data_IF_174975400309
#
_entry.id   IF_174975400309
#
_cell.length_a   1.000
_cell.length_b   1.000
_cell.length_c   1.000
_cell.angle_alpha   90.00
_cell.angle_beta   90.00
_cell.angle_gamma   90.00
#
_symmetry.space_group_name_H-M   'P 1'
#
loop_
_entity.id
_entity.type
_entity.pdbx_description
1 polymer ?
#
# COMPACT_ATOMS: atom_id res chain seq x y z
N UNK A 1 -28.99 -12.04 -13.85
CA UNK A 1 -28.25 -11.04 -13.06
C UNK A 1 -27.23 -11.08 -12.48
N UNK A 2 -25.50 -11.47 -12.98
CA UNK A 2 -24.62 -11.49 -12.38
C UNK A 2 -24.39 -10.67 -11.06
N UNK A 3 -24.18 -11.01 -9.93
CA UNK A 3 -24.75 -11.17 -8.38
C UNK A 3 -22.72 -9.56 -8.28
N UNK A 4 -22.89 -8.64 -7.75
CA UNK A 4 -21.83 -8.06 -7.53
C UNK A 4 -21.19 -8.26 -5.97
N UNK A 5 -20.08 -8.24 -6.00
CA UNK A 5 -19.06 -8.71 -5.60
C UNK A 5 -18.67 -7.67 -4.25
N UNK A 6 -18.64 -8.26 -3.35
CA UNK A 6 -18.55 -6.93 -1.75
C UNK A 6 -17.30 -7.50 -1.15
N UNK A 7 -16.68 -6.07 -1.25
CA UNK A 7 -15.39 -6.11 -1.00
C UNK A 7 -14.71 -4.87 0.13
N UNK A 8 -14.13 -5.27 1.57
CA UNK A 8 -13.83 -4.85 2.40
C UNK A 8 -12.73 -4.67 1.97
N UNK A 9 -12.38 -2.72 2.25
CA UNK A 9 -10.82 -3.13 2.42
C UNK A 9 -10.20 -2.24 3.81
N UNK A 10 -9.13 -3.05 4.35
CA UNK A 10 -8.84 -2.06 5.42
C UNK A 10 -7.47 -1.70 5.77
N UNK A 11 -7.31 -0.43 6.16
CA UNK A 11 -6.17 0.65 6.46
C UNK A 11 -6.02 1.44 7.77
N UNK A 12 -4.81 1.99 7.74
CA UNK A 12 -4.64 3.28 9.16
C UNK A 12 -3.74 3.69 8.78
N UNK A 13 -3.35 4.15 7.38
CA UNK A 13 -2.33 5.09 7.04
C UNK A 13 -2.65 5.83 5.20
N UNK A 14 -2.05 6.85 5.26
CA UNK A 14 -2.19 7.53 3.61
C UNK A 14 -1.87 6.31 2.79
N UNK A 15 -0.59 6.17 2.88
CA UNK A 15 -0.25 5.35 2.05
C UNK A 15 -1.41 3.89 1.56
N UNK A 16 -1.24 3.40 2.34
CA UNK A 16 -2.28 2.47 2.71
C UNK A 16 -4.17 2.26 1.83
N UNK A 17 -4.46 3.58 1.93
CA UNK A 17 -5.49 4.30 1.71
C UNK A 17 -5.24 4.77 -0.27
N UNK A 18 -4.11 5.23 -0.68
CA UNK A 18 -3.32 5.07 -1.52
C UNK A 18 -3.57 3.86 -2.51
N UNK A 19 -3.08 2.87 -1.76
CA UNK A 19 -3.20 1.09 -2.08
C UNK A 19 -4.64 0.62 -2.70
N UNK A 20 -5.78 1.01 -1.30
CA UNK A 20 -7.26 1.39 -1.72
C UNK A 20 -7.60 1.81 -2.27
N UNK A 21 -7.24 3.18 -3.04
CA UNK A 21 -7.68 3.77 -4.21
C UNK A 21 -7.62 3.11 -5.55
N UNK A 22 -5.92 2.59 -5.50
CA UNK A 22 -5.70 2.37 -6.25
C UNK A 22 -6.36 0.87 -6.75
N UNK A 23 -6.45 -0.26 -6.18
CA UNK A 23 -7.30 -1.36 -6.36
C UNK A 23 -8.98 -0.93 -6.29
N UNK A 24 -9.70 0.03 -5.96
CA UNK A 24 -11.24 0.56 -6.64
C UNK A 24 -11.05 1.28 -7.83
N UNK A 25 -10.23 1.80 -8.02
CA UNK A 25 -9.90 2.47 -9.88
C UNK A 25 -9.66 1.23 -10.39
N UNK A 26 -9.23 -0.07 -10.26
CA UNK A 26 -9.04 -1.08 -11.09
C UNK A 26 -10.18 -1.22 -12.16
N UNK A 27 -10.38 -1.30 -13.20
CA UNK A 27 -11.16 -1.91 -14.38
C UNK A 27 -11.37 -3.08 -14.27
N UNK A 28 -12.39 -4.02 -14.03
CA UNK A 28 -12.76 -5.21 -13.94
C UNK A 28 -13.84 -5.39 -14.71
N UNK A 29 -14.02 -6.93 -14.93
CA UNK A 29 -15.31 -6.98 -15.86
C UNK A 29 -16.59 -7.61 -14.79
N UNK A 30 -16.17 -7.48 -13.57
CA UNK A 30 -17.11 -7.87 -12.43
C UNK A 30 -17.25 -6.31 -11.93
N UNK A 31 -18.73 -6.35 -11.23
CA UNK A 31 -19.32 -5.47 -11.23
C UNK A 31 -19.06 -5.54 -9.23
N UNK A 32 -17.98 -4.65 -8.27
CA UNK A 32 -17.92 -4.62 -7.41
C UNK A 32 -18.35 -3.47 -6.46
N UNK A 33 -18.96 -3.62 -5.58
CA UNK A 33 -18.36 -2.35 -4.44
C UNK A 33 -18.03 -2.63 -3.31
N UNK A 34 -17.65 -1.68 -2.94
CA UNK A 34 -16.06 -1.41 -2.24
C UNK A 34 -16.64 -0.58 -0.44
N UNK A 35 -16.38 -1.49 0.04
CA UNK A 35 -16.63 -0.89 1.90
C UNK A 35 -15.43 -0.46 2.03
N UNK A 36 -14.32 0.80 2.49
CA UNK A 36 -13.21 1.26 3.32
C UNK A 36 -13.46 1.05 4.17
N UNK A 37 -12.77 0.45 5.11
CA UNK A 37 -12.46 0.52 6.49
C UNK A 37 -11.48 1.46 7.24
N UNK A 38 -11.16 3.16 8.00
CA UNK A 38 -10.08 3.56 8.26
C UNK A 38 -10.37 3.35 9.45
N UNK A 39 -9.02 2.81 10.20
CA UNK A 39 -8.93 2.89 12.01
C UNK A 39 -8.44 3.88 11.92
N UNK A 40 -9.31 4.29 12.94
CA UNK A 40 -9.10 5.92 13.40
C UNK A 40 -7.33 6.03 13.58
N UNK A 41 -6.59 7.41 13.42
CA UNK A 41 -5.31 7.65 13.39
C UNK A 41 -5.62 9.10 13.68
N UNK A 42 -4.62 9.71 14.28
CA UNK A 42 -4.40 10.84 13.96
C UNK A 42 -3.48 11.44 12.96
N UNK A 43 -3.94 12.51 12.36
CA UNK A 43 -2.81 13.40 10.81
C UNK A 43 -3.14 12.70 9.64
N UNK A 44 -4.56 11.71 9.80
CA UNK A 44 -5.15 11.23 8.59
C UNK A 44 -5.29 12.97 7.46
N UNK A 45 -4.84 13.09 6.29
CA UNK A 45 -5.47 13.94 5.57
C UNK A 45 -6.60 14.47 5.33
N UNK A 46 -7.45 15.50 5.26
CA UNK A 46 -8.88 15.49 5.01
C UNK A 46 -9.17 15.01 3.24
N UNK A 47 -7.50 15.66 2.35
CA UNK A 47 -7.83 15.54 1.25
C UNK A 47 -8.10 14.10 1.07
N UNK A 48 -7.26 13.10 1.61
CA UNK A 48 -7.22 11.83 1.20
C UNK A 48 -8.60 11.03 1.56
N UNK A 49 -9.24 11.14 2.38
CA UNK A 49 -10.67 11.08 2.79
C UNK A 49 -11.64 11.38 2.32
N UNK A 50 -11.44 12.45 1.35
CA UNK A 50 -12.82 13.07 0.50
C UNK A 50 -12.62 12.07 -1.05
N UNK A 51 -11.06 11.44 -1.05
CA UNK A 51 -10.95 11.12 -2.02
C UNK A 51 -11.73 9.77 -2.35
N UNK A 52 -10.93 8.91 -1.23
CA UNK A 52 -11.71 7.50 -0.59
C UNK A 52 -13.16 7.50 -0.59
N UNK A 53 -13.66 8.93 0.17
CA UNK A 53 -15.53 8.63 0.22
C UNK A 53 -16.00 8.65 -1.51
N UNK A 54 -15.56 8.88 -2.41
CA UNK A 54 -15.97 8.90 -3.36
C UNK A 54 -16.09 7.58 -4.27
N UNK A 55 -15.51 6.75 -3.10
CA UNK A 55 -15.18 5.30 -4.06
C UNK A 55 -16.02 4.14 -3.64
N UNK A 56 -16.70 4.31 -2.66
CA UNK A 56 -17.48 3.51 -2.06
C UNK A 56 -17.66 3.79 -1.00
N UNK A 57 -18.60 2.33 0.48
CA UNK A 57 -18.99 2.94 1.31
C UNK A 57 -17.71 3.44 2.77
N UNK A 58 -17.43 4.53 3.29
CA UNK A 58 -16.70 4.38 4.23
C UNK A 58 -16.89 4.32 5.77
N UNK A 59 -16.50 3.31 6.35
CA UNK A 59 -16.50 2.94 7.94
C UNK A 59 -15.16 3.50 8.37
N UNK A 60 -15.39 3.99 9.82
CA UNK A 60 -14.50 4.41 10.68
C UNK A 60 -14.47 3.73 11.70
N UNK A 61 -14.23 2.48 11.89
CA UNK A 61 -14.11 1.15 12.93
C UNK A 61 -12.73 1.56 13.14
N UNK A 62 -12.60 1.41 14.57
CA UNK A 62 -10.98 1.03 15.74
C UNK A 62 -11.21 -0.66 15.26
N UNK A 63 -9.92 -1.52 15.41
CA UNK A 63 -9.93 -2.36 14.90
C UNK A 63 -10.82 -3.30 15.87
N UNK A 64 -10.96 -3.45 17.04
CA UNK A 64 -11.66 -4.07 17.32
C UNK A 64 -12.72 -4.24 17.79
N UNK A 65 -13.54 -2.74 17.43
CA UNK A 65 -14.90 -2.85 16.76
C UNK A 65 -15.29 -3.02 15.63
N UNK A 66 -14.54 -3.28 14.46
CA UNK A 66 -14.53 -3.62 13.23
C UNK A 66 -14.52 -5.49 13.18
N UNK A 67 -13.50 -6.15 14.49
CA UNK A 67 -13.26 -7.07 14.38
C UNK A 67 -14.78 -7.43 15.22
N UNK A 68 -15.54 -7.28 16.53
CA UNK A 68 -17.02 -7.57 16.28
C UNK A 68 -18.22 -7.29 15.81
N UNK A 69 -18.15 -6.81 14.55
CA UNK A 69 -18.96 -6.26 13.66
C UNK A 69 -19.61 -7.51 12.85
N UNK A 70 -20.61 -7.91 12.96
CA UNK A 70 -21.46 -9.05 12.21
C UNK A 70 -21.43 -8.86 10.80
N UNK A 71 -21.69 -7.30 10.02
CA UNK A 71 -22.02 -7.33 8.93
C UNK A 71 -20.14 -7.63 8.34
N UNK A 72 -18.83 -7.97 9.18
CA UNK A 72 -17.73 -8.26 8.67
C UNK A 72 -17.74 -9.60 7.44
N UNK A 73 -18.73 -10.63 7.89
CA UNK A 73 -19.21 -11.96 7.06
C UNK A 73 -19.67 -11.83 6.10
N UNK A 74 -20.28 -10.68 5.69
CA UNK A 74 -21.33 -10.02 4.58
C UNK A 74 -20.76 -10.26 3.45
N UNK A 75 -19.17 -9.69 3.76
CA UNK A 75 -18.35 -9.58 2.42
C UNK A 75 -17.86 -10.55 1.72
N UNK A 76 -17.50 -11.36 0.60
CA UNK A 76 -16.86 -11.99 -0.58
C UNK A 76 -15.66 -11.65 -0.35
N UNK A 77 -14.77 -10.81 -0.07
CA UNK A 77 -13.15 -10.80 0.51
C UNK A 77 -13.19 -9.34 1.43
N UNK A 78 -11.99 -9.66 1.96
CA UNK A 78 -11.29 -8.58 2.60
C UNK A 78 -10.10 -8.36 2.71
N UNK A 79 -9.62 -7.40 1.63
CA UNK A 79 -8.30 -6.93 1.93
C UNK A 79 -7.36 -5.74 2.87
N UNK A 80 -6.84 -6.12 3.07
CA UNK A 80 -5.89 -6.03 4.94
C UNK A 80 -4.81 -5.24 3.91
N UNK A 81 -4.62 -3.73 4.56
CA UNK A 81 -3.07 -3.11 4.13
C UNK A 81 -2.64 -2.61 5.37
N UNK A 82 -2.62 -3.38 6.30
CA UNK A 82 -2.20 -2.58 7.55
C UNK A 82 -0.70 -3.43 7.47
N UNK A 83 -0.32 -3.11 8.84
CA UNK A 83 1.31 -3.80 8.95
C UNK A 83 0.97 -4.39 10.49
N UNK A 84 1.94 -5.11 11.09
CA UNK A 84 2.26 -5.64 11.81
C UNK A 84 1.73 -6.95 12.85
N UNK A 85 1.42 -7.28 13.72
CA UNK A 85 0.54 -7.73 14.39
C UNK A 85 -1.51 -7.45 14.15
N UNK A 86 -1.16 -6.30 13.45
CA UNK A 86 -2.86 -6.42 13.72
C UNK A 86 -3.18 -7.54 12.29
N UNK A 87 -2.50 -7.39 11.75
CA UNK A 87 -2.50 -8.20 10.26
C UNK A 87 -3.24 -10.08 10.98
N UNK A 88 -2.33 -10.65 11.94
CA UNK A 88 -2.88 -11.29 12.43
C UNK A 88 -4.26 -11.59 13.20
N UNK A 89 -4.09 -10.67 13.83
CA UNK A 89 -5.18 -10.04 15.17
C UNK A 89 -6.66 -10.34 13.99
N UNK A 90 -6.73 -9.51 12.45
CA UNK A 90 -7.98 -10.23 11.61
C UNK A 90 -8.29 -11.19 11.06
N UNK A 91 -6.88 -12.13 10.57
CA UNK A 91 -6.83 -13.36 10.12
C UNK A 91 -7.32 -14.21 11.48
N UNK A 92 -6.67 -14.10 12.27
CA UNK A 92 -7.36 -15.09 13.10
C UNK A 92 -8.84 -14.93 14.04
N UNK A 93 -9.40 -13.95 13.73
CA UNK A 93 -10.59 -13.50 14.27
C UNK A 93 -11.39 -13.66 12.80
N UNK A 94 -11.07 -13.86 11.79
CA UNK A 94 -12.21 -14.13 10.32
C UNK A 94 -12.02 -15.57 10.07
N UNK A 95 -10.69 -16.33 11.00
CA UNK A 95 -10.46 -17.69 10.72
C UNK A 95 -11.52 -19.01 11.81
N UNK A 96 -11.92 -18.42 12.62
CA UNK A 96 -12.77 -18.77 13.70
C UNK A 96 -14.45 -19.22 12.81
N UNK A 97 -14.50 -18.87 12.05
CA UNK A 97 -15.63 -18.76 10.80
C UNK A 97 -15.75 -19.97 9.68
N UNK A 98 -16.45 -20.61 9.47
CA UNK A 98 -16.57 -21.55 8.74
C UNK A 98 -16.75 -20.92 7.64
N UNK A 99 -17.60 -19.94 7.14
CA UNK A 99 -18.12 -19.08 5.85
C UNK A 99 -17.57 -17.86 6.14
N UNK A 100 -16.13 -17.58 6.30
CA UNK A 100 -15.42 -16.49 6.49
C UNK A 100 -15.31 -15.63 5.25
N UNK A 101 -15.26 -14.54 4.92
CA UNK A 101 -14.90 -13.79 3.50
C UNK A 101 -13.21 -14.27 3.06
N UNK A 102 -12.97 -14.34 1.75
CA UNK A 102 -11.78 -14.68 1.17
C UNK A 102 -10.67 -13.45 1.93
N UNK A 103 -9.45 -13.74 2.25
CA UNK A 103 -8.74 -12.76 2.82
C UNK A 103 -7.73 -12.68 2.05
N UNK A 104 -7.17 -11.24 1.35
CA UNK A 104 -5.82 -11.11 1.09
C UNK A 104 -5.35 -9.91 1.35
N UNK A 105 -3.87 -9.46 1.62
CA UNK A 105 -2.91 -8.73 1.63
C UNK A 105 -2.14 -8.20 0.63
N UNK A 106 -1.86 -7.17 1.20
CA UNK A 106 -0.28 -6.97 0.34
C UNK A 106 0.58 -5.67 0.81
N UNK A 107 1.53 -5.11 0.64
CA UNK A 107 2.79 -4.53 0.83
C UNK A 107 2.33 -2.97 0.40
N UNK A 108 2.30 -1.69 1.20
CA UNK A 108 2.05 -0.43 0.54
C UNK A 108 3.04 0.21 -0.48
N UNK A 109 4.57 -0.11 -0.25
CA UNK A 109 5.51 -0.37 -0.89
C UNK A 109 6.37 -1.50 -1.29
N UNK A 110 7.98 -1.06 -1.81
CA UNK A 110 8.71 -1.58 -2.10
C UNK A 110 9.65 -1.95 -0.36
N UNK A 111 9.39 -3.52 -0.25
CA UNK A 111 10.21 -3.47 1.20
C UNK A 111 11.40 -4.00 1.02
N UNK A 112 12.39 -2.87 1.21
CA UNK A 112 14.10 -3.53 1.12
C UNK A 112 14.31 -3.72 3.09
N UNK A 113 13.89 -3.69 4.04
CA UNK A 113 14.49 -3.94 5.12
C UNK A 113 13.23 -4.78 5.75
N UNK A 114 13.72 -5.87 6.73
CA UNK A 114 12.76 -6.63 7.16
C UNK A 114 11.49 -7.19 6.39
N UNK A 115 12.00 -7.85 5.37
CA UNK A 115 10.72 -8.31 4.24
C UNK A 115 10.70 -9.82 5.06
N UNK A 116 11.20 -10.47 5.69
CA UNK A 116 11.41 -11.85 6.43
C UNK A 116 9.90 -11.13 7.37
N UNK A 117 9.87 -10.44 8.16
CA UNK A 117 9.05 -9.97 9.41
C UNK A 117 8.23 -9.39 8.62
N UNK A 118 7.86 -8.65 7.86
CA UNK A 118 6.68 -8.55 7.10
C UNK A 118 5.95 -9.48 6.10
N UNK A 119 6.69 -10.45 5.85
CA UNK A 119 5.99 -11.58 5.23
C UNK A 119 5.24 -12.67 5.86
N UNK A 120 5.80 -12.58 7.26
CA UNK A 120 5.48 -13.50 7.94
C UNK A 120 4.35 -12.92 9.09
N UNK A 121 4.08 -12.06 8.96
CA UNK A 121 2.90 -10.83 9.39
C UNK A 121 1.64 -11.73 8.30
N UNK A 122 1.59 -11.80 7.26
CA UNK A 122 1.12 -12.09 5.85
C UNK A 122 0.98 -13.78 5.46
N UNK A 123 1.61 -14.68 6.16
CA UNK A 123 1.32 -15.85 6.09
C UNK A 123 0.07 -16.31 6.71
N UNK A 124 -1.21 -17.31 6.06
CA UNK A 124 -2.02 -17.78 5.99
C UNK A 124 -2.89 -17.21 5.73
N UNK A 125 -2.72 -15.72 4.79
CA UNK A 125 -4.63 -14.89 4.15
C UNK A 125 -4.25 -16.06 2.64
N UNK A 126 -5.54 -16.01 2.29
CA UNK A 126 -5.56 -16.54 1.19
C UNK A 126 -5.32 -16.49 -0.48
N UNK A 127 -4.73 -14.94 -0.15
CA UNK A 127 -3.80 -14.65 -0.84
C UNK A 127 -2.93 -13.16 -0.84
N UNK A 128 -1.56 -13.04 -1.21
CA UNK A 128 -0.56 -12.36 -0.68
C UNK A 128 -0.23 -11.54 -1.96
N UNK A 129 -0.28 -9.94 -2.31
CA UNK A 129 0.01 -9.63 -3.14
C UNK A 129 0.98 -8.91 -3.13
N UNK A 130 2.42 -9.30 -4.14
CA UNK A 130 3.71 -8.94 -3.91
C UNK A 130 4.20 -8.13 -4.88
N UNK A 131 5.34 -7.01 -4.96
CA UNK A 131 5.57 -6.35 -5.41
C UNK A 131 6.53 -6.49 -6.47
N UNK A 132 6.84 -7.60 -6.64
CA UNK A 132 7.90 -7.69 -8.00
C UNK A 132 8.16 -9.22 -7.76
N UNK A 133 9.13 -10.07 -8.84
CA UNK A 133 9.51 -10.97 -8.82
C UNK A 133 10.78 -11.69 -7.50
N UNK A 134 11.19 -10.58 -7.19
CA UNK A 134 12.29 -10.87 -5.62
C UNK A 134 11.44 -10.95 -5.03
N UNK A 135 10.50 -9.95 -4.47
CA UNK A 135 9.50 -10.47 -3.55
C UNK A 135 8.95 -12.06 -3.37
N UNK A 136 8.16 -12.88 -4.14
CA UNK A 136 8.15 -14.04 -4.72
C UNK A 136 8.72 -14.97 -4.76
N UNK A 137 9.95 -14.78 -5.46
CA UNK A 137 11.24 -15.60 -4.69
C UNK A 137 11.75 -15.60 -3.85
N UNK A 138 12.05 -14.57 -2.31
CA UNK A 138 12.00 -14.82 -1.04
C UNK A 138 11.61 -14.92 -0.82
N UNK A 139 10.05 -14.84 -0.90
CA UNK A 139 8.77 -15.65 0.27
C UNK A 139 8.89 -17.22 -0.14
N UNK A 140 8.89 -17.81 -1.61
CA UNK A 140 9.15 -19.24 -2.06
C UNK A 140 10.03 -19.67 -1.32
N UNK A 141 11.60 -19.19 -0.79
CA UNK A 141 12.70 -19.81 0.27
C UNK A 141 12.36 -19.59 1.52
N UNK A 142 11.58 -18.99 1.96
CA UNK A 142 11.54 -18.48 3.04
C UNK A 142 10.33 -19.56 3.31
N UNK A 143 9.42 -19.87 2.73
CA UNK A 143 8.51 -20.88 3.17
C UNK A 143 8.39 -22.39 2.26
N UNK A 144 9.40 -22.44 1.65
CA UNK A 144 9.44 -23.99 1.39
C UNK A 144 9.29 -25.32 2.27
N UNK A 145 9.97 -25.36 3.44
CA UNK A 145 9.94 -25.96 4.72
C UNK A 145 8.76 -25.53 5.59
N UNK A 146 7.71 -25.10 5.21
CA UNK A 146 7.03 -25.54 6.10
C UNK A 146 5.73 -25.23 5.34
N UNK A 147 4.48 -25.26 6.59
CA UNK A 147 3.38 -25.47 6.39
C UNK A 147 2.40 -23.77 5.33
N UNK A 148 3.37 -23.34 4.80
CA UNK A 148 2.77 -22.48 4.31
C UNK A 148 3.86 -22.54 2.53
N UNK A 149 4.13 -23.61 2.30
CA UNK A 149 4.53 -24.15 1.22
C UNK A 149 4.05 -23.82 -0.13
N UNK A 150 2.67 -23.97 -0.03
CA UNK A 150 1.62 -23.63 -0.98
C UNK A 150 0.97 -22.09 -0.77
N UNK A 151 1.20 -21.59 -0.39
CA UNK A 151 0.76 -19.88 -0.09
C UNK A 151 0.66 -19.41 -1.23
N UNK A 152 -0.32 -19.06 -1.90
CA UNK A 152 -0.96 -18.10 -2.63
C UNK A 152 -0.47 -17.01 -2.77
N UNK A 153 0.01 -16.28 -4.16
CA UNK A 153 0.43 -15.33 -4.42
C UNK A 153 -0.17 -14.56 -5.71
N UNK A 154 0.12 -13.23 -5.91
CA UNK A 154 -0.02 -12.71 -6.87
C UNK A 154 0.92 -11.59 -7.56
N UNK A 155 1.77 -11.01 -8.43
CA UNK A 155 2.53 -9.74 -8.48
C UNK A 155 1.57 -9.00 -8.88
N UNK A 156 1.36 -7.42 -8.50
CA UNK A 156 0.36 -6.62 -8.32
C UNK A 156 1.03 -5.17 -8.77
N UNK A 157 2.69 -5.58 -8.75
CA UNK A 157 3.59 -4.21 -8.68
C UNK A 157 3.35 -3.34 -7.38
N UNK A 158 3.85 -1.96 -7.81
CA UNK A 158 3.22 -1.05 -6.99
C UNK A 158 2.23 -0.02 -7.43
N UNK A 159 1.37 -0.50 -5.89
CA UNK A 159 0.14 0.34 -6.25
C UNK A 159 -0.07 1.56 -6.13
N UNK A 160 0.02 2.12 -7.54
CA UNK A 160 0.36 3.53 -7.70
C UNK A 160 -1.05 4.28 -8.94
N UNK A 161 -1.75 4.82 -8.31
CA UNK A 161 -2.96 5.19 -9.67
C UNK A 161 -2.10 6.42 -10.59
N UNK A 162 -1.45 5.80 -11.71
CA UNK A 162 -1.18 6.95 -12.65
C UNK A 162 -1.15 6.04 -13.83
N UNK A 163 -1.41 6.13 -15.41
CA UNK A 163 -1.12 5.72 -16.44
C UNK A 163 0.55 5.97 -16.59
N UNK A 164 0.55 4.85 -16.84
CA UNK A 164 2.20 4.97 -17.29
C UNK A 164 2.29 5.84 -18.90
N UNK A 165 2.39 7.09 -18.31
CA UNK A 165 2.66 8.04 -19.58
C UNK A 165 3.75 7.50 -20.29
N UNK A 166 3.56 7.55 -21.93
CA UNK A 166 4.78 7.31 -22.73
C UNK A 166 6.34 7.02 -22.42
N UNK A 167 7.30 6.76 -21.74
CA UNK A 167 8.61 7.03 -20.95
C UNK A 167 9.23 7.41 -22.40
N UNK A 168 9.69 8.71 -22.25
CA UNK A 168 10.86 9.43 -23.09
C UNK A 168 11.28 8.70 -23.31
N UNK A 169 12.52 8.16 -24.46
CA UNK A 169 13.49 7.71 -24.93
C UNK A 169 14.88 8.59 -23.82
N UNK A 170 15.31 7.32 -23.56
CA UNK A 170 16.65 7.92 -22.56
C UNK A 170 17.20 9.22 -23.15
N UNK A 171 17.94 9.26 -24.14
CA UNK A 171 18.45 9.99 -24.81
C UNK A 171 18.05 11.49 -24.88
N UNK A 172 16.29 11.84 -25.18
CA UNK A 172 15.55 12.29 -25.49
C UNK A 172 15.12 13.26 -23.69
N UNK A 173 15.66 12.43 -22.70
CA UNK A 173 15.03 13.29 -21.19
C UNK A 173 16.15 14.02 -20.79
N UNK A 174 15.49 15.17 -20.27
CA UNK A 174 16.69 16.36 -20.00
C UNK A 174 17.26 15.78 -18.65
N UNK A 175 18.59 16.36 -18.57
CA UNK A 175 19.33 16.02 -17.25
C UNK A 175 18.76 16.52 -15.85
N UNK A 176 18.23 15.46 -15.28
CA UNK A 176 17.05 16.28 -13.66
C UNK A 176 18.05 15.51 -12.72
N UNK A 177 17.84 16.05 -11.77
CA UNK A 177 18.38 15.75 -10.65
C UNK A 177 17.18 16.18 -9.93
N UNK A 178 16.28 15.22 -8.75
CA UNK A 178 15.81 15.46 -8.05
C UNK A 178 15.75 14.82 -6.97
N UNK A 179 15.76 16.42 -5.97
CA UNK A 179 15.73 16.09 -4.39
C UNK A 179 14.01 15.95 -3.87
N UNK A 180 13.76 14.59 -3.23
CA UNK A 180 12.53 14.99 -2.89
C UNK A 180 12.85 14.49 -1.13
N UNK A 181 12.17 15.55 -0.70
CA UNK A 181 12.02 15.84 0.62
C UNK A 181 11.69 14.64 1.91
N UNK A 182 12.27 14.33 2.52
CA UNK A 182 11.62 12.84 3.91
C UNK A 182 11.40 13.60 4.32
N UNK A 183 10.49 12.64 5.35
CA UNK A 183 9.68 13.41 6.45
C UNK A 183 10.78 12.92 7.59
N UNK A 184 11.87 12.32 7.79
CA UNK A 184 13.10 12.05 8.81
C UNK A 184 14.43 12.59 8.33
N UNK A 185 14.47 12.64 6.97
CA UNK A 185 15.71 13.36 6.53
C UNK A 185 15.48 14.27 5.15
N UNK A 186 16.12 15.51 5.56
CA UNK A 186 17.10 16.20 6.52
C UNK A 186 16.18 16.39 7.97
N UNK A 187 16.32 15.86 9.16
CA UNK A 187 15.94 16.03 10.51
C UNK A 187 15.67 17.56 10.75
N UNK A 188 16.08 18.52 10.54
CA UNK A 188 16.24 19.66 11.27
C UNK A 188 16.45 20.52 10.37
N UNK A 189 15.83 21.58 10.86
CA UNK A 189 16.29 22.82 9.93
C UNK A 189 17.72 23.25 9.25
N UNK A 190 18.46 23.24 10.48
CA UNK A 190 20.08 23.35 10.09
C UNK A 190 20.06 22.42 8.93
N UNK A 191 20.03 21.30 9.04
CA UNK A 191 20.12 19.65 7.61
C UNK A 191 19.80 20.05 6.43
N UNK A 192 18.65 20.94 6.44
CA UNK A 192 17.68 21.29 5.74
C UNK A 192 18.33 22.33 4.73
N UNK A 193 18.61 23.38 5.33
CA UNK A 193 19.56 24.53 5.31
C UNK A 193 21.09 23.95 4.20
N UNK A 194 21.73 23.20 4.75
CA UNK A 194 23.04 22.63 4.13
C UNK A 194 22.62 21.82 3.37
N UNK A 195 21.86 21.28 2.95
CA UNK A 195 20.67 20.20 1.48
C UNK A 195 20.79 21.16 0.55
N UNK A 196 19.92 22.46 1.20
CA UNK A 196 19.73 23.38 -0.07
C UNK A 196 21.30 24.09 -0.52
N UNK A 197 22.46 24.30 -0.07
CA UNK A 197 23.39 24.87 -0.34
C UNK A 197 23.81 24.03 -1.17
N UNK A 198 23.99 22.76 -0.84
CA UNK A 198 24.68 21.30 -1.66
C UNK A 198 23.84 21.81 -2.95
N UNK A 199 22.75 21.59 -2.81
CA UNK A 199 22.05 21.77 -4.36
C UNK A 199 21.98 22.32 -4.71
N UNK A 200 22.43 23.67 -4.20
CA UNK A 200 22.91 25.03 -5.21
C UNK A 200 24.32 25.06 -5.70
N UNK A 201 25.29 24.53 -4.73
CA UNK A 201 26.56 24.15 -5.43
C UNK A 201 26.24 23.11 -6.53
N UNK A 202 25.56 22.45 -6.28
CA UNK A 202 25.45 21.37 -7.66
C UNK A 202 25.29 22.21 -8.91
N UNK A 203 23.97 22.49 -8.73
CA UNK A 203 23.51 23.38 -9.64
C UNK A 203 24.49 24.05 -10.45
N UNK A 204 25.00 24.84 -9.72
CA UNK A 204 26.02 25.70 -10.54
C UNK A 204 27.65 25.22 -10.67
N UNK A 205 27.80 23.89 -10.33
CA UNK A 205 28.84 23.32 -11.33
C UNK A 205 28.14 23.01 -12.20
N UNK A 206 26.91 22.52 -12.27
CA UNK A 206 26.22 21.46 -13.18
C UNK A 206 25.29 22.26 -14.47
N UNK A 207 25.59 22.78 -15.20
CA UNK A 207 24.98 24.53 -15.72
C UNK A 207 24.10 23.05 -16.56
N UNK A 208 24.03 22.18 -17.36
CA UNK A 208 23.46 21.06 -18.33
C UNK A 208 22.13 20.16 -17.32
N UNK A 209 22.22 20.96 -16.33
CA UNK A 209 21.41 19.70 -15.67
C UNK A 209 20.12 20.55 -14.68
N UNK A 210 19.44 20.26 -14.92
CA UNK A 210 18.09 20.82 -13.88
C UNK A 210 18.11 20.35 -12.72
N UNK A 211 18.30 21.05 -11.61
CA UNK A 211 18.23 20.39 -10.26
C UNK A 211 16.88 21.11 -9.69
N UNK A 212 15.81 20.31 -9.63
CA UNK A 212 14.67 19.81 -8.53
C UNK A 212 14.32 20.19 -7.39
N UNK A 213 13.86 20.75 -6.61
CA UNK A 213 13.49 20.50 -4.72
C UNK A 213 12.05 19.54 -4.84
N UNK A 214 11.84 18.49 -4.38
CA UNK A 214 10.57 18.55 -4.40
C UNK A 214 10.03 18.66 -2.53
N UNK A 215 9.57 20.04 -2.26
CA UNK A 215 9.75 19.73 -1.03
C UNK A 215 8.30 18.96 -0.51
N UNK A 216 8.20 18.23 1.28
CA UNK A 216 7.10 17.20 1.30
C UNK A 216 6.19 19.00 2.20
N UNK A 217 4.78 18.79 1.41
CA UNK A 217 3.77 19.67 1.98
C UNK A 217 2.97 18.76 3.33
#
# INVERSE_FOLDING_TARGET
MTRSLKLLLIADSDSQLLACEALCRCQTAWAVEFTINIIPRDGTPQHILQRIANLGTLWRQNLSRLLNNPKLLQFDAVGVFLTGSKLNDIRIALERHQQRPKLFCGFNGVVLEHFVEGISWRLGYDLICLSGPRDRDALNQLVANTPFAHQQTVLTGLQRNGTIESLIPPAQRPKRLVFAEQVVMPCSARDRAEMVQILAELASRSPNWEVLIKPRI
#
